data_IF_493250665063
#
_entry.id   IF_493250665063
#
_cell.length_a   1.000
_cell.length_b   1.000
_cell.length_c   1.000
_cell.angle_alpha   90.00
_cell.angle_beta   90.00
_cell.angle_gamma   90.00
#
_symmetry.space_group_name_H-M   'P 1'
#
loop_
_entity.id
_entity.type
_entity.pdbx_description
1 polymer ?
#
# COMPACT_ATOMS: atom_id res chain seq x y z
N UNK A 1 27.74 -40.86 34.48
CA UNK A 1 26.74 -41.91 33.92
C UNK A 1 25.81 -40.59 34.22
N UNK A 2 25.54 -40.44 32.60
CA UNK A 2 24.89 -38.92 33.28
C UNK A 2 23.10 -39.71 31.96
N UNK A 3 21.89 -40.05 33.06
CA UNK A 3 20.68 -40.17 32.33
C UNK A 3 20.02 -39.38 31.73
N UNK A 4 20.16 -38.80 30.70
CA UNK A 4 18.84 -38.35 29.77
C UNK A 4 18.13 -38.38 30.01
N UNK A 5 16.91 -38.10 30.75
CA UNK A 5 15.45 -38.50 30.77
C UNK A 5 14.57 -37.77 29.64
N UNK A 6 14.72 -38.07 28.85
CA UNK A 6 13.52 -37.93 27.64
C UNK A 6 12.07 -37.62 28.61
N UNK A 7 11.96 -35.85 28.85
CA UNK A 7 10.71 -35.06 28.64
C UNK A 7 10.67 -34.93 27.73
N UNK A 8 9.75 -35.86 27.11
CA UNK A 8 8.42 -35.41 25.34
C UNK A 8 8.01 -34.63 26.47
N UNK A 9 7.90 -33.22 26.05
CA UNK A 9 6.69 -31.92 26.51
C UNK A 9 6.71 -32.46 25.01
N UNK A 10 4.65 -32.65 25.31
CA UNK A 10 3.71 -32.40 24.98
C UNK A 10 3.60 -31.04 24.45
N UNK A 11 3.96 -30.97 23.04
CA UNK A 11 3.85 -29.49 22.86
C UNK A 11 2.30 -29.80 22.59
N UNK A 12 1.41 -29.04 23.14
CA UNK A 12 0.19 -28.79 22.68
C UNK A 12 0.35 -28.05 21.39
N UNK A 13 -0.88 -29.14 20.05
CA UNK A 13 -0.47 -28.27 19.03
C UNK A 13 -1.74 -26.93 19.20
N UNK A 14 -1.01 -26.04 19.49
CA UNK A 14 -2.06 -24.60 19.67
C UNK A 14 -1.99 -24.61 18.36
N UNK A 15 -3.19 -24.79 18.03
CA UNK A 15 -3.81 -24.34 16.13
C UNK A 15 -3.36 -22.62 15.72
N UNK A 16 -2.37 -22.19 15.33
CA UNK A 16 -2.24 -20.82 15.28
C UNK A 16 -2.80 -20.59 13.80
N UNK A 17 -4.28 -20.13 13.90
CA UNK A 17 -4.77 -19.08 12.37
C UNK A 17 -3.85 -18.30 12.02
N UNK A 18 -3.18 -17.80 11.54
CA UNK A 18 -2.11 -16.82 10.81
C UNK A 18 -2.90 -15.84 10.33
N UNK A 19 -4.37 -16.04 10.12
CA UNK A 19 -5.10 -15.12 9.47
C UNK A 19 -5.57 -14.28 10.32
N UNK A 20 -6.18 -14.77 11.90
CA UNK A 20 -6.67 -14.27 12.36
C UNK A 20 -5.59 -13.29 13.27
N UNK A 21 -4.02 -13.92 13.39
CA UNK A 21 -3.75 -13.14 14.08
C UNK A 21 -2.82 -11.51 12.66
N UNK A 22 -2.67 -11.85 11.83
CA UNK A 22 -2.80 -10.75 10.62
C UNK A 22 -3.73 -10.29 10.27
N UNK A 23 -5.32 -10.05 10.82
CA UNK A 23 -6.50 -9.14 10.55
C UNK A 23 -6.39 -8.47 12.31
N UNK A 24 -5.85 -9.22 13.37
CA UNK A 24 -5.60 -8.51 14.59
C UNK A 24 -4.83 -7.40 14.90
N UNK A 25 -3.30 -8.14 13.67
CA UNK A 25 -2.66 -6.61 13.99
C UNK A 25 -2.60 -5.49 12.91
N UNK A 26 -3.78 -5.84 11.55
CA UNK A 26 -4.17 -4.77 11.09
C UNK A 26 -5.06 -3.99 12.14
N UNK A 27 -5.97 -4.86 12.35
CA UNK A 27 -7.33 -3.57 13.27
C UNK A 27 -6.80 -3.00 14.28
N UNK A 28 -5.46 -3.29 14.98
CA UNK A 28 -4.61 -3.05 16.00
C UNK A 28 -3.90 -1.83 15.57
N UNK A 29 -2.65 -1.83 14.64
CA UNK A 29 -1.70 -0.97 14.28
C UNK A 29 -1.72 -0.44 13.20
N UNK A 30 -2.83 -0.73 11.93
CA UNK A 30 -2.80 -0.22 11.02
C UNK A 30 -3.62 1.67 10.90
N UNK A 31 -3.21 2.22 10.16
CA UNK A 31 -3.30 3.57 9.64
C UNK A 31 -3.67 3.72 8.11
N UNK A 32 -5.38 4.29 8.35
CA UNK A 32 -5.78 4.36 7.43
C UNK A 32 -5.16 5.16 5.80
N UNK A 33 -5.12 4.76 4.62
CA UNK A 33 -4.07 5.32 4.11
C UNK A 33 -5.48 5.30 2.70
N UNK A 34 -5.13 6.10 1.53
CA UNK A 34 -5.80 5.88 -0.28
C UNK A 34 -5.08 5.19 -0.56
N UNK A 35 -5.86 4.24 -0.81
CA UNK A 35 -5.31 3.33 -2.22
C UNK A 35 -5.87 3.50 -3.41
N UNK A 36 -4.53 3.86 -4.76
CA UNK A 36 -5.39 4.26 -6.42
C UNK A 36 -4.65 2.94 -6.80
N UNK A 37 -5.26 2.21 -7.43
CA UNK A 37 -5.34 1.20 -8.01
C UNK A 37 -5.41 1.24 -9.71
N UNK A 38 -4.31 1.06 -10.15
CA UNK A 38 -4.17 1.23 -11.93
C UNK A 38 -4.59 -0.08 -13.01
N UNK A 39 -5.67 0.72 -13.86
CA UNK A 39 -6.38 -0.37 -14.43
C UNK A 39 -5.30 -0.57 -15.69
N UNK A 40 -4.25 -1.22 -15.72
CA UNK A 40 -3.62 -1.18 -17.14
C UNK A 40 -3.79 -1.11 -18.47
N UNK A 41 -5.06 -1.76 -18.62
CA UNK A 41 -5.86 -2.50 -19.60
C UNK A 41 -7.35 -1.25 -19.78
N UNK A 42 -7.22 -0.41 -19.47
CA UNK A 42 -8.10 0.38 -19.93
C UNK A 42 -7.36 2.34 -20.22
N UNK A 43 -6.77 2.75 -21.03
CA UNK A 43 -6.26 4.23 -21.36
C UNK A 43 -7.33 5.40 -20.62
N UNK A 44 -6.57 5.84 -20.13
CA UNK A 44 -7.74 7.29 -19.82
C UNK A 44 -8.00 8.30 -21.47
N UNK A 45 -8.56 9.20 -21.38
CA UNK A 45 -8.53 10.02 -22.97
C UNK A 45 -7.26 11.19 -22.46
N UNK A 46 -6.79 11.33 -21.39
CA UNK A 46 -5.76 12.06 -21.38
C UNK A 46 -4.02 11.36 -21.84
N UNK A 47 -4.04 10.24 -22.33
CA UNK A 47 -2.83 9.47 -22.58
C UNK A 47 -2.49 9.67 -23.84
N UNK A 48 -1.02 9.85 -23.28
CA UNK A 48 -0.18 10.34 -24.66
C UNK A 48 0.54 9.35 -25.13
N UNK A 49 0.04 8.95 -26.24
CA UNK A 49 0.61 7.74 -26.98
C UNK A 49 2.29 7.77 -27.44
N UNK A 50 2.81 9.32 -27.63
CA UNK A 50 3.95 9.64 -27.88
C UNK A 50 4.79 9.15 -26.85
N UNK A 51 4.80 9.93 -26.04
CA UNK A 51 5.29 9.84 -24.57
C UNK A 51 5.09 8.70 -23.12
N UNK A 52 3.98 7.98 -24.00
CA UNK A 52 3.32 6.87 -23.05
C UNK A 52 3.20 7.23 -21.40
N UNK A 53 2.74 8.42 -21.37
CA UNK A 53 2.18 8.89 -19.71
C UNK A 53 1.02 9.90 -20.07
N UNK A 54 0.21 9.70 -18.92
CA UNK A 54 -0.93 10.86 -18.95
C UNK A 54 -0.71 12.05 -18.05
N UNK A 55 -1.70 12.89 -18.46
CA UNK A 55 -2.13 14.14 -17.84
C UNK A 55 -1.52 13.90 -16.50
N UNK A 56 -0.53 14.67 -15.62
CA UNK A 56 -0.34 14.62 -14.32
C UNK A 56 -1.71 15.10 -13.40
N UNK A 57 -2.52 15.76 -14.24
CA UNK A 57 -3.60 16.67 -13.60
C UNK A 57 -4.72 15.73 -13.76
N UNK A 58 -4.90 15.30 -14.89
CA UNK A 58 -6.28 14.41 -15.00
C UNK A 58 -6.95 13.90 -13.33
N UNK A 59 -8.01 14.59 -13.45
CA UNK A 59 -8.93 13.70 -11.97
C UNK A 59 -9.54 12.60 -12.65
N UNK A 60 -9.21 11.83 -14.08
CA UNK A 60 -9.47 10.59 -14.10
C UNK A 60 -8.34 9.06 -13.76
N UNK A 61 -7.32 9.62 -14.31
CA UNK A 61 -6.23 8.67 -14.59
C UNK A 61 -5.23 8.65 -13.06
N UNK A 62 -5.14 9.98 -12.46
CA UNK A 62 -4.36 10.68 -11.30
C UNK A 62 -3.08 10.62 -11.89
N UNK A 63 -2.92 11.02 -13.14
CA UNK A 63 -1.39 11.14 -13.90
C UNK A 63 -0.91 9.70 -14.49
N UNK A 64 -1.77 8.84 -13.89
CA UNK A 64 -1.10 7.32 -15.10
C UNK A 64 -1.71 7.24 -16.28
N UNK A 65 -2.17 7.97 -16.91
CA UNK A 65 -2.51 7.34 -18.39
C UNK A 65 -3.85 6.27 -18.26
N UNK A 66 -4.09 5.99 -17.36
CA UNK A 66 -5.16 4.58 -17.18
C UNK A 66 -5.92 5.07 -16.13
N UNK A 67 -7.13 4.41 -16.91
CA UNK A 67 -8.44 4.14 -15.39
C UNK A 67 -7.99 3.72 -14.18
N UNK A 68 -8.04 4.47 -12.89
CA UNK A 68 -7.98 3.98 -11.67
C UNK A 68 -9.09 3.92 -10.74
N UNK A 69 -8.90 3.16 -10.06
CA UNK A 69 -9.41 3.23 -8.68
C UNK A 69 -9.26 3.73 -7.21
N UNK A 70 -9.94 4.25 -6.51
CA UNK A 70 -9.36 4.52 -5.56
C UNK A 70 -10.65 4.20 -4.17
N UNK A 71 -9.82 3.67 -3.21
CA UNK A 71 -10.63 3.25 -2.09
C UNK A 71 -9.33 3.29 -1.12
N UNK A 72 -10.19 3.64 0.28
CA UNK A 72 -9.79 3.59 1.97
C UNK A 72 -9.60 2.45 2.47
N UNK A 73 -8.17 2.52 2.88
CA UNK A 73 -7.86 0.55 3.16
C UNK A 73 -6.68 1.01 4.36
N UNK A 74 -7.09 -0.08 5.37
CA UNK A 74 -6.10 0.13 6.53
C UNK A 74 -4.86 -1.00 5.85
N UNK A 75 -3.78 -0.31 6.42
CA UNK A 75 -2.24 -0.84 6.24
C UNK A 75 -0.69 -0.83 7.40
N UNK A 76 -0.78 -1.30 7.79
CA UNK A 76 0.51 -1.00 8.72
C UNK A 76 1.95 -0.70 7.98
N UNK A 77 2.06 0.78 8.58
CA UNK A 77 3.01 1.24 8.11
C UNK A 77 4.83 0.57 9.08
N UNK A 78 5.87 0.02 8.32
CA UNK A 78 6.70 -0.64 8.80
C UNK A 78 7.83 0.23 8.27
N UNK A 79 8.85 1.30 9.28
CA UNK A 79 9.56 1.99 9.21
C UNK A 79 11.15 0.88 9.40
N UNK A 80 11.92 0.57 9.01
CA UNK A 80 12.89 -0.48 8.62
C UNK A 80 14.00 0.19 9.12
N UNK A 81 14.10 1.48 10.36
CA UNK A 81 15.91 1.95 10.65
C UNK A 81 16.91 0.93 11.08
N UNK A 82 17.22 -0.15 10.41
CA UNK A 82 17.91 -0.96 10.45
C UNK A 82 19.34 -0.37 10.45
N UNK A 83 20.27 0.16 11.68
CA UNK A 83 21.34 0.34 11.27
C UNK A 83 22.41 -0.60 11.28
N UNK A 84 21.87 -1.93 11.54
CA UNK A 84 22.90 -3.55 11.68
C UNK A 84 22.27 -4.30 10.48
N UNK A 85 22.29 -4.48 9.31
CA UNK A 85 21.50 -5.30 8.54
C UNK A 85 22.92 -5.69 8.23
N UNK A 86 23.00 -6.90 8.67
CA UNK A 86 23.67 -8.18 8.45
C UNK A 86 22.37 -9.03 7.60
N UNK A 87 22.91 -9.01 6.38
CA UNK A 87 22.49 -10.62 5.42
C UNK A 87 20.54 -11.02 6.06
N UNK A 88 19.40 -10.27 5.77
CA UNK A 88 18.18 -10.93 5.58
C UNK A 88 17.10 -10.19 4.94
N UNK A 89 16.80 -9.00 3.73
CA UNK A 89 15.63 -9.76 3.36
C UNK A 89 14.79 -8.55 3.17
N UNK A 90 14.81 -7.80 4.16
CA UNK A 90 13.75 -7.02 4.40
C UNK A 90 14.44 -5.93 4.99
N UNK A 91 14.38 -4.43 4.09
CA UNK A 91 14.90 -3.30 4.80
C UNK A 91 16.69 -3.04 5.05
N UNK A 92 17.23 -4.07 4.42
CA UNK A 92 18.35 -4.36 4.99
C UNK A 92 19.31 -2.81 3.75
N UNK A 93 20.71 -2.75 4.75
CA UNK A 93 21.51 -1.94 4.19
C UNK A 93 21.98 -2.43 2.14
N UNK A 94 21.50 -2.01 1.45
CA UNK A 94 22.36 -2.02 0.17
C UNK A 94 23.95 -1.85 0.16
N UNK A 95 24.56 -2.63 0.23
CA UNK A 95 26.06 -2.70 -0.04
C UNK A 95 26.05 -2.03 -1.41
N UNK A 96 26.66 -1.03 -2.27
CA UNK A 96 26.75 -0.94 -3.38
C UNK A 96 28.11 -0.69 -3.13
N UNK A 97 29.42 -0.58 -4.74
CA UNK A 97 30.46 -0.91 -4.72
C UNK A 97 31.24 0.62 -4.75
N UNK A 98 30.35 1.88 -3.94
CA UNK A 98 30.54 2.92 -3.62
C UNK A 98 30.69 3.49 -1.92
N UNK A 99 30.11 2.14 -0.78
CA UNK A 99 30.03 2.92 0.12
C UNK A 99 28.76 2.35 0.65
N UNK A 100 28.22 1.90 1.72
CA UNK A 100 27.00 1.87 2.52
C UNK A 100 25.97 2.71 2.29
N UNK A 101 25.27 2.83 1.82
CA UNK A 101 23.89 3.80 1.83
C UNK A 101 22.71 3.54 3.33
N UNK A 102 22.58 4.04 3.98
CA UNK A 102 21.81 3.74 5.02
C UNK A 102 20.06 4.42 3.98
N UNK A 103 19.64 3.57 3.83
CA UNK A 103 18.23 3.35 2.69
C UNK A 103 17.04 3.10 3.84
N UNK A 104 16.51 4.17 4.48
CA UNK A 104 15.30 4.01 4.79
C UNK A 104 14.45 3.02 4.21
N UNK A 105 13.86 1.70 4.40
CA UNK A 105 13.09 1.38 3.20
C UNK A 105 11.74 1.49 4.34
N UNK A 106 11.01 1.66 3.86
CA UNK A 106 9.58 1.71 3.98
C UNK A 106 8.72 1.02 3.66
N UNK A 107 7.90 -0.15 4.66
CA UNK A 107 6.97 -1.42 3.85
C UNK A 107 5.61 -0.82 4.32
N UNK A 108 4.78 -1.31 3.33
CA UNK A 108 3.49 -1.10 4.10
C UNK A 108 2.76 -2.86 3.78
N UNK A 109 2.21 -2.87 4.80
CA UNK A 109 1.45 -4.44 5.12
C UNK A 109 0.06 -4.43 4.88
N UNK A 110 -0.27 -4.79 3.50
CA UNK A 110 -1.64 -4.75 3.28
C UNK A 110 -2.57 -5.84 3.07
N UNK A 111 -3.73 -5.89 3.58
CA UNK A 111 -4.14 -7.06 3.72
C UNK A 111 -4.37 -7.98 2.25
N UNK A 112 -4.71 -9.24 2.23
CA UNK A 112 -4.33 -10.33 1.43
C UNK A 112 -5.12 -9.99 -0.10
N UNK A 113 -6.98 -8.85 0.14
CA UNK A 113 -7.86 -9.01 -0.45
C UNK A 113 -7.51 -8.13 -1.39
N UNK A 114 -7.04 -7.01 -1.09
CA UNK A 114 -6.47 -5.53 -1.97
C UNK A 114 -5.87 -6.20 -3.52
N UNK A 115 -5.08 -7.22 -3.45
CA UNK A 115 -3.92 -7.78 -4.40
C UNK A 115 -2.98 -6.14 -4.75
N UNK A 116 -2.43 -5.85 -4.11
CA UNK A 116 -1.47 -4.96 -4.64
C UNK A 116 -0.72 -4.96 -5.57
N UNK A 117 -0.22 -3.99 -6.62
CA UNK A 117 0.62 -4.54 -7.72
C UNK A 117 1.47 -3.46 -7.62
N UNK A 118 2.73 -3.58 -8.56
CA UNK A 118 3.48 -2.73 -8.76
C UNK A 118 3.38 -1.26 -9.49
N UNK A 119 3.56 -0.47 -9.08
CA UNK A 119 3.25 1.24 -9.64
C UNK A 119 1.72 1.29 -9.13
N UNK A 120 0.84 0.54 -8.31
CA UNK A 120 -0.40 1.30 -7.52
C UNK A 120 0.53 2.36 -6.45
N UNK A 121 -0.53 3.02 -6.56
CA UNK A 121 -0.04 4.25 -5.79
C UNK A 121 -1.10 4.19 -4.03
N UNK A 122 -0.39 4.56 -3.21
CA UNK A 122 -0.85 4.52 -1.70
C UNK A 122 -0.47 5.95 -1.47
N UNK A 123 -1.96 6.39 -0.99
CA UNK A 123 -1.55 8.01 -0.20
C UNK A 123 -1.94 8.16 1.21
N UNK A 124 -0.48 8.91 1.88
CA UNK A 124 -0.69 8.98 3.45
C UNK A 124 -1.63 10.32 3.12
N UNK A 125 -2.51 10.20 4.00
CA UNK A 125 -3.34 11.50 3.99
C UNK A 125 -3.75 11.66 5.53
N UNK A 126 -4.18 13.29 5.55
CA UNK A 126 -5.19 13.76 6.49
C UNK A 126 -6.46 13.30 6.66
N UNK A 127 -7.06 12.83 8.26
CA UNK A 127 -8.29 12.83 8.04
C UNK A 127 -8.92 13.72 8.78
N UNK A 128 -10.26 14.18 8.64
CA UNK A 128 -10.89 15.41 9.27
C UNK A 128 -11.47 14.68 10.51
N UNK A 129 -12.73 14.73 11.52
CA UNK A 129 -13.70 14.19 11.94
C UNK A 129 -14.29 12.71 11.74
N UNK A 130 -15.14 13.77 10.51
CA UNK A 130 -15.92 12.51 9.49
C UNK A 130 -15.22 11.49 9.10
N UNK A 131 -13.39 11.56 8.75
CA UNK A 131 -13.29 10.79 8.54
C UNK A 131 -12.92 10.78 7.09
N UNK A 132 -13.13 11.79 6.35
CA UNK A 132 -13.20 12.67 4.71
C UNK A 132 -11.65 13.54 4.53
N UNK A 133 -10.90 12.97 3.70
CA UNK A 133 -9.09 13.24 3.17
C UNK A 133 -9.23 14.53 3.04
N UNK A 134 -8.38 15.07 4.23
CA UNK A 134 -8.08 16.90 4.04
C UNK A 134 -7.06 17.34 2.91
N UNK A 135 -6.13 16.73 3.65
CA UNK A 135 -4.71 16.95 2.58
C UNK A 135 -3.82 15.45 1.99
N UNK A 136 -3.34 15.69 1.24
CA UNK A 136 -2.34 14.68 1.21
C UNK A 136 -0.81 14.82 1.66
N UNK A 137 -0.15 13.95 2.78
CA UNK A 137 0.96 14.37 3.21
C UNK A 137 2.08 13.45 2.43
N UNK A 138 1.89 12.40 2.07
CA UNK A 138 2.91 11.38 1.11
C UNK A 138 2.23 10.93 -0.03
N UNK A 139 3.09 11.11 -1.19
CA UNK A 139 2.45 10.15 -2.25
C UNK A 139 3.79 8.63 -2.71
N UNK A 140 3.06 7.37 -2.34
CA UNK A 140 3.81 6.28 -2.72
C UNK A 140 3.78 5.91 -3.65
N UNK A 141 4.74 5.34 -4.39
CA UNK A 141 4.56 4.56 -5.53
C UNK A 141 5.21 2.93 -4.60
N UNK A 142 4.12 2.02 -5.68
CA UNK A 142 4.18 0.59 -4.97
C UNK A 142 5.71 -0.01 -6.13
N UNK A 143 6.92 -0.10 -5.71
CA UNK A 143 7.38 -0.61 -6.43
C UNK A 143 8.18 -1.82 -6.73
N UNK A 144 7.30 -2.57 -5.18
CA UNK A 144 7.42 -4.06 -5.49
C UNK A 144 6.55 -4.33 -4.34
N UNK A 145 6.22 -6.05 -4.84
CA UNK A 145 5.15 -6.58 -3.88
C UNK A 145 5.18 -7.61 -3.43
N UNK A 146 5.51 -8.43 -2.24
CA UNK A 146 5.76 -9.66 -1.90
C UNK A 146 4.85 -10.16 -0.94
N UNK A 147 4.67 -11.97 -1.23
CA UNK A 147 3.22 -12.35 -0.72
C UNK A 147 3.92 -12.76 0.82
N UNK A 148 3.32 -12.59 2.08
CA UNK A 148 3.56 -13.21 3.22
C UNK A 148 2.74 -14.55 3.31
N UNK A 149 3.13 -15.45 3.25
CA UNK A 149 2.16 -16.77 2.88
C UNK A 149 2.47 -17.21 4.30
N UNK A 150 1.53 -17.93 4.56
CA UNK A 150 1.18 -18.65 5.99
C UNK A 150 0.39 -20.52 5.80
N UNK A 151 -0.19 -20.89 6.22
CA UNK A 151 -0.49 -21.85 6.31
C UNK A 151 -0.90 -23.10 5.09
N UNK A 152 -0.41 -23.89 4.04
CA UNK A 152 -0.28 -24.53 3.17
C UNK A 152 0.19 -23.58 2.23
N UNK A 153 0.76 -22.50 2.09
CA UNK A 153 1.26 -21.60 1.35
C UNK A 153 0.06 -20.87 0.99
N UNK A 154 -0.92 -20.09 1.70
CA UNK A 154 -1.72 -19.25 1.80
C UNK A 154 -1.26 -17.86 1.82
N UNK A 155 -2.02 -17.25 1.49
CA UNK A 155 -1.42 -15.68 1.26
C UNK A 155 -2.41 -15.35 2.29
N UNK A 156 -1.30 -14.30 3.67
CA UNK A 156 -1.54 -13.87 4.55
C UNK A 156 -1.86 -12.13 4.53
N UNK A 157 -0.71 -11.82 4.04
CA UNK A 157 -0.61 -10.43 4.17
C UNK A 157 0.40 -10.10 2.80
N UNK A 158 -0.01 -9.09 2.07
CA UNK A 158 0.94 -8.27 1.02
C UNK A 158 1.49 -7.20 1.80
N UNK A 159 3.16 -7.64 1.38
CA UNK A 159 4.02 -6.57 1.53
C UNK A 159 4.63 -5.87 0.37
N UNK A 160 4.77 -4.51 0.65
CA UNK A 160 4.75 -3.67 -0.29
C UNK A 160 5.66 -2.48 0.23
N UNK A 161 7.18 -2.57 -0.76
CA UNK A 161 8.00 -1.77 -1.10
C UNK A 161 7.89 -0.85 -1.85
N UNK A 162 7.93 0.50 -0.74
CA UNK A 162 7.23 1.74 -1.70
C UNK A 162 8.89 2.86 -1.88
N UNK A 163 8.54 3.66 -3.20
CA UNK A 163 9.07 4.73 -2.97
C UNK A 163 8.39 6.49 -3.04
N UNK A 164 9.06 6.53 -2.57
CA UNK A 164 8.34 8.41 -2.28
C UNK A 164 8.56 9.08 -3.44
N UNK A 165 7.03 9.80 -3.78
CA UNK A 165 6.86 10.49 -5.04
C UNK A 165 6.36 12.12 -4.60
N UNK A 166 7.28 12.56 -3.91
CA UNK A 166 7.12 14.13 -4.13
C UNK A 166 6.93 15.24 -4.74
N UNK A 167 7.26 14.74 -5.90
CA UNK A 167 7.04 15.64 -7.81
C UNK A 167 5.39 15.68 -7.63
N UNK A 168 4.75 14.47 -7.29
CA UNK A 168 2.91 14.25 -6.98
C UNK A 168 2.33 14.93 -6.13
N UNK A 169 2.87 15.26 -5.22
CA UNK A 169 2.25 15.27 -3.73
C UNK A 169 1.15 16.91 -4.04
N UNK A 170 1.77 17.79 -5.40
CA UNK A 170 0.61 18.47 -5.30
C UNK A 170 -0.37 18.53 -6.25
N UNK A 171 -0.07 17.76 -7.17
CA UNK A 171 -1.31 17.45 -8.50
C UNK A 171 -1.65 16.62 -7.62
N UNK A 172 -1.85 15.55 -7.06
CA UNK A 172 -2.78 14.84 -5.98
C UNK A 172 -3.35 15.78 -4.95
N UNK A 173 -2.90 16.31 -4.92
CA UNK A 173 -3.78 17.64 -3.59
C UNK A 173 -4.67 18.48 -4.00
N UNK A 174 -4.34 18.87 -5.32
CA UNK A 174 -5.29 19.31 -6.28
C UNK A 174 -6.35 18.59 -6.79
N UNK A 175 -6.35 17.34 -7.06
CA UNK A 175 -6.98 16.39 -7.24
C UNK A 175 -8.48 16.17 -6.33
N UNK A 176 -7.42 15.72 -5.28
CA UNK A 176 -8.59 15.24 -3.92
C UNK A 176 -9.38 16.83 -3.62
N UNK A 177 -8.77 17.94 -3.77
CA UNK A 177 -9.57 18.92 -3.25
C UNK A 177 -11.41 19.44 -4.45
N UNK A 178 -10.69 18.86 -5.72
CA UNK A 178 -11.53 18.77 -6.87
C UNK A 178 -12.54 17.45 -7.02
N UNK A 179 -12.42 16.73 -5.78
CA UNK A 179 -13.21 15.51 -6.03
C UNK A 179 -14.81 15.75 -5.20
N UNK A 180 -15.94 15.36 -6.11
CA UNK A 180 -16.96 15.76 -5.87
C UNK A 180 -17.46 14.70 -4.27
N UNK A 181 -17.82 15.60 -3.78
CA UNK A 181 -18.54 15.25 -2.26
C UNK A 181 -19.30 14.20 -2.29
N UNK A 182 -20.05 13.09 -3.27
CA UNK A 182 -20.71 12.28 -2.91
C UNK A 182 -19.09 10.97 -2.91
N UNK A 183 -17.88 11.45 -3.81
CA UNK A 183 -17.31 10.84 -3.61
C UNK A 183 -16.30 10.61 -2.86
N UNK A 184 -16.31 11.60 -2.14
CA UNK A 184 -15.88 11.98 -0.87
C UNK A 184 -16.24 11.24 0.36
N UNK A 185 -17.59 10.75 0.35
CA UNK A 185 -18.02 10.34 1.26
C UNK A 185 -18.19 9.08 1.35
N UNK A 186 -18.04 8.28 -0.03
CA UNK A 186 -18.03 7.34 -0.34
C UNK A 186 -16.39 6.73 -0.02
N UNK A 187 -15.29 7.15 -0.03
CA UNK A 187 -14.09 7.22 1.15
C UNK A 187 -14.53 7.03 1.98
N UNK A 188 -14.86 7.98 2.78
CA UNK A 188 -14.88 8.47 4.58
C UNK A 188 -15.70 6.96 5.13
N UNK A 189 -16.62 6.20 4.46
CA UNK A 189 -17.31 5.15 5.09
C UNK A 189 -16.61 3.99 4.28
N UNK A 190 -15.17 3.95 4.08
CA UNK A 190 -14.53 2.51 3.13
C UNK A 190 -14.73 2.14 2.04
N UNK A 191 -15.42 2.90 1.76
CA UNK A 191 -16.56 2.47 0.23
C UNK A 191 -15.07 2.15 -1.01
N UNK A 192 -15.55 2.30 -2.14
CA UNK A 192 -14.71 2.21 -2.76
C UNK A 192 -15.11 3.08 -4.32
N UNK A 193 -14.74 3.91 -4.66
CA UNK A 193 -14.80 5.11 -5.26
C UNK A 193 -14.30 4.35 -6.76
N UNK A 194 -14.84 4.17 -7.52
CA UNK A 194 -14.50 3.65 -9.43
C UNK A 194 -14.62 5.01 -9.72
N UNK A 195 -13.52 5.35 -10.59
CA UNK A 195 -13.21 6.82 -11.08
C UNK A 195 -13.45 5.90 -12.79
N UNK A 196 -13.93 6.40 -14.01
CA UNK A 196 -14.89 7.44 -13.74
C UNK A 196 -16.15 6.99 -13.19
N UNK A 197 -16.83 7.69 -12.35
CA UNK A 197 -18.42 7.51 -12.36
C UNK A 197 -19.00 7.84 -13.53
N UNK A 198 -20.22 6.81 -13.82
CA UNK A 198 -20.62 7.02 -14.95
C UNK A 198 -21.97 8.52 -15.02
N UNK A 199 -21.25 9.14 -14.09
CA UNK A 199 -21.84 10.07 -13.79
C UNK A 199 -21.14 12.09 -14.38
N UNK A 200 -19.90 11.40 -15.09
CA UNK A 200 -19.57 12.56 -15.80
C UNK A 200 -20.05 12.40 -17.25
N UNK A 201 -21.06 12.36 -17.21
CA UNK A 201 -22.16 13.22 -18.76
C UNK A 201 -21.82 14.73 -18.73
N UNK A 202 -20.58 15.01 -19.69
CA UNK A 202 -20.73 16.68 -20.38
C UNK A 202 -21.51 17.47 -19.66
#
# INVERSE_FOLDING_TARGET
MYKFTNQTTEINNVDIDLRKEAEGLIKEFSISILYIRNCKFVKCKCFDDINKCGDPNCKLCFGSGYFASMEKIPAIESSSRNTNASSSGYGGLRQTDIGVTNQTAEVYYIQQQYTPKSRDILLKVTWDKQGNPVDIVKVLEITDVYEMRGDNGRIELNGCSISERTDLVRSFNTILKSLPRKAVNQLSKGGKCIWPSKTFKN
#
